data_IF_232929325035
#
_entry.id   IF_232929325035
#
_cell.length_a   1.000
_cell.length_b   1.000
_cell.length_c   1.000
_cell.angle_alpha   90.00
_cell.angle_beta   90.00
_cell.angle_gamma   90.00
#
_symmetry.space_group_name_H-M   'P 1'
#
loop_
_entity.id
_entity.type
_entity.pdbx_description
1 polymer ?
#
# COMPACT_ATOMS: atom_id res chain seq x y z
N UNK A 1 3.47 56.93 18.37
CA UNK A 1 4.35 56.10 19.36
C UNK A 1 3.31 55.15 19.73
N UNK A 2 3.46 53.69 18.97
CA UNK A 2 4.55 52.62 19.35
C UNK A 2 3.34 51.41 20.42
N UNK A 3 3.62 50.27 20.23
CA UNK A 3 4.15 49.30 19.67
C UNK A 3 2.90 48.19 19.22
N UNK A 4 4.32 47.80 17.99
CA UNK A 4 3.72 46.33 16.74
C UNK A 4 4.13 45.55 18.21
N UNK A 5 2.73 44.25 18.42
CA UNK A 5 2.73 42.93 18.93
C UNK A 5 4.09 41.93 18.13
N UNK A 6 4.71 41.65 18.97
CA UNK A 6 6.14 40.41 18.75
C UNK A 6 5.61 39.29 18.35
N UNK A 7 6.55 39.06 17.28
CA UNK A 7 6.85 37.75 17.27
C UNK A 7 5.00 36.64 16.40
N UNK A 8 5.64 36.58 15.07
CA UNK A 8 4.80 35.63 14.20
C UNK A 8 6.08 35.37 13.87
N UNK A 9 6.42 34.48 13.72
CA UNK A 9 7.85 33.28 13.44
C UNK A 9 7.48 33.01 12.51
N UNK A 10 7.45 32.51 11.14
CA UNK A 10 7.18 31.94 10.39
C UNK A 10 7.32 30.27 10.30
N UNK A 11 6.28 29.41 10.21
CA UNK A 11 5.96 27.95 10.34
C UNK A 11 7.19 27.11 9.80
N UNK A 12 7.73 26.84 11.09
CA UNK A 12 8.67 26.06 11.49
C UNK A 12 8.12 24.17 10.98
N UNK A 13 8.90 23.75 10.50
CA UNK A 13 8.65 22.16 9.96
C UNK A 13 8.33 21.86 11.10
N UNK A 14 7.29 20.59 10.74
CA UNK A 14 7.01 19.19 12.19
C UNK A 14 6.20 19.86 13.42
N UNK A 15 5.10 20.52 12.88
CA UNK A 15 3.77 20.76 13.07
C UNK A 15 3.20 19.14 13.10
N UNK A 16 2.66 18.87 14.07
CA UNK A 16 2.40 16.88 14.73
C UNK A 16 1.31 17.38 13.89
N UNK A 17 0.60 16.53 12.95
CA UNK A 17 -0.77 16.71 12.42
C UNK A 17 -1.70 16.50 13.31
N UNK A 18 -3.22 16.94 13.06
CA UNK A 18 -4.11 17.06 14.14
C UNK A 18 -4.41 15.19 13.99
N UNK A 19 -4.78 14.30 15.52
CA UNK A 19 -5.01 12.80 15.13
C UNK A 19 -5.67 12.58 14.12
N UNK A 20 -5.10 11.99 13.02
CA UNK A 20 -6.44 12.29 11.57
C UNK A 20 -7.24 11.65 11.91
N UNK A 21 -8.75 12.04 11.35
CA UNK A 21 -9.50 10.90 11.76
C UNK A 21 -9.88 10.34 10.33
N UNK A 22 -9.02 8.90 10.23
CA UNK A 22 -8.81 8.09 9.00
C UNK A 22 -10.38 8.00 8.29
N UNK A 23 -10.45 8.18 7.08
CA UNK A 23 -11.74 7.83 6.58
C UNK A 23 -11.55 6.63 5.37
N UNK A 24 -12.42 6.42 4.85
CA UNK A 24 -12.36 5.77 3.52
C UNK A 24 -11.15 5.70 2.96
N UNK A 25 -11.50 6.74 1.85
CA UNK A 25 -10.35 7.22 0.48
C UNK A 25 -9.51 7.10 1.32
N UNK A 26 -8.76 8.07 2.54
CA UNK A 26 -7.56 8.06 3.25
C UNK A 26 -6.90 6.51 3.20
N UNK A 27 -7.92 5.79 3.84
CA UNK A 27 -7.02 4.76 3.89
C UNK A 27 -6.86 3.72 3.07
N UNK A 28 -8.04 3.50 1.86
CA UNK A 28 -7.53 3.06 0.31
C UNK A 28 -6.31 3.88 0.26
N UNK A 29 -6.60 4.63 -0.39
CA UNK A 29 -5.16 5.33 -0.66
C UNK A 29 -3.83 5.00 -0.38
N UNK A 30 -3.62 5.43 1.31
CA UNK A 30 -2.57 5.01 1.93
C UNK A 30 -1.78 3.27 1.50
N UNK A 31 -2.92 2.48 1.97
CA UNK A 31 -2.63 1.17 1.18
C UNK A 31 -2.37 0.96 -0.15
N UNK A 32 -3.39 2.00 -0.94
CA UNK A 32 -2.60 1.55 -2.73
C UNK A 32 -0.73 2.56 -2.62
N UNK A 33 -0.64 3.41 -2.05
CA UNK A 33 0.81 4.33 -1.52
C UNK A 33 1.54 2.82 -1.34
N UNK A 34 1.34 2.23 -0.01
CA UNK A 34 2.11 1.12 0.60
C UNK A 34 2.66 0.30 -0.62
N UNK A 35 1.27 -0.38 -1.45
CA UNK A 35 1.63 -0.92 -2.87
C UNK A 35 2.82 -0.89 -3.58
N UNK A 36 2.70 0.79 -4.05
CA UNK A 36 3.51 1.00 -4.97
C UNK A 36 4.70 1.40 -4.63
N UNK A 37 5.02 1.60 -3.25
CA UNK A 37 5.96 1.53 -2.52
C UNK A 37 7.39 -0.25 -2.51
N UNK A 38 6.24 -0.71 -1.98
CA UNK A 38 6.46 -2.54 -1.94
C UNK A 38 6.84 -2.62 -3.30
N UNK A 39 6.52 -2.59 -4.45
CA UNK A 39 6.91 -2.74 -5.98
C UNK A 39 8.10 -1.88 -6.10
N UNK A 40 8.38 -0.12 -5.88
CA UNK A 40 9.45 0.38 -5.75
C UNK A 40 10.75 -0.28 -5.55
N UNK A 41 10.62 -1.06 -4.31
CA UNK A 41 11.64 -1.34 -3.37
C UNK A 41 12.27 -2.59 -4.04
N UNK A 42 13.98 -1.58 -3.90
CA UNK A 42 14.76 -1.93 -4.86
C UNK A 42 15.09 -3.79 -4.24
N UNK A 43 14.89 -4.71 -4.37
CA UNK A 43 15.28 -5.97 -4.20
C UNK A 43 17.03 -6.28 -3.49
N UNK A 44 17.36 -5.89 -2.58
CA UNK A 44 18.34 -6.36 -2.22
C UNK A 44 18.12 -7.75 -1.05
N UNK A 45 17.28 -8.00 -0.76
CA UNK A 45 16.63 -9.22 0.25
C UNK A 45 16.05 -10.11 -0.49
N UNK A 46 16.35 -10.44 -1.91
CA UNK A 46 15.79 -11.85 -2.39
C UNK A 46 16.23 -13.22 -1.40
N UNK A 47 17.59 -12.56 -0.42
CA UNK A 47 17.94 -13.92 0.10
C UNK A 47 17.21 -13.82 1.71
N UNK A 48 16.65 -13.02 2.57
CA UNK A 48 16.08 -13.31 3.55
C UNK A 48 14.88 -13.32 3.90
N UNK A 49 13.96 -12.97 2.36
CA UNK A 49 12.20 -13.54 3.12
C UNK A 49 12.02 -14.88 3.10
N UNK A 50 13.14 -15.95 3.07
CA UNK A 50 12.72 -17.27 3.72
C UNK A 50 12.54 -17.01 5.37
N UNK A 51 12.60 -16.36 6.17
CA UNK A 51 12.69 -16.41 7.78
C UNK A 51 11.38 -16.10 7.96
N UNK A 52 10.78 -14.65 7.86
CA UNK A 52 9.41 -14.67 8.43
C UNK A 52 8.68 -13.39 7.74
N UNK A 53 7.57 -14.17 6.67
CA UNK A 53 6.81 -13.07 6.30
C UNK A 53 5.55 -13.30 6.38
N UNK A 54 4.38 -12.98 6.82
CA UNK A 54 3.11 -13.00 7.24
C UNK A 54 2.38 -13.22 5.90
N UNK A 55 2.68 -13.17 4.41
CA UNK A 55 2.54 -13.27 3.26
C UNK A 55 2.97 -14.11 2.45
N UNK A 56 2.31 -15.76 2.45
CA UNK A 56 2.92 -16.42 1.18
C UNK A 56 1.38 -17.06 0.47
N UNK A 57 1.00 -16.14 -0.28
CA UNK A 57 -0.41 -16.95 -1.35
C UNK A 57 -0.98 -16.07 -2.16
N UNK A 58 0.27 -15.06 -2.89
CA UNK A 58 -0.03 -14.53 -4.90
C UNK A 58 1.25 -15.04 -4.98
N UNK A 59 1.52 -16.42 -5.75
CA UNK A 59 2.70 -16.76 -6.55
C UNK A 59 2.44 -16.31 -7.94
N UNK A 60 3.55 -15.52 -8.25
CA UNK A 60 3.42 -15.06 -9.46
C UNK A 60 3.40 -16.38 -10.65
N UNK A 61 3.04 -15.87 -11.65
CA UNK A 61 3.20 -16.92 -12.56
C UNK A 61 4.26 -16.84 -13.26
N UNK A 62 5.21 -17.94 -13.38
CA UNK A 62 6.55 -17.67 -13.59
C UNK A 62 6.27 -17.52 -15.76
N UNK A 63 5.62 -17.57 -16.07
CA UNK A 63 5.91 -17.07 -17.69
C UNK A 63 6.09 -15.94 -17.85
N UNK A 64 6.40 -14.97 -17.05
CA UNK A 64 7.20 -13.49 -17.24
C UNK A 64 8.28 -13.07 -16.91
N UNK A 65 9.19 -13.81 -18.19
CA UNK A 65 10.89 -13.26 -18.31
C UNK A 65 12.03 -13.64 -17.51
N UNK A 66 12.46 -14.34 -18.15
CA UNK A 66 13.61 -15.33 -17.98
C UNK A 66 14.74 -13.90 -18.23
N UNK A 67 15.43 -13.16 -17.89
CA UNK A 67 16.32 -11.90 -17.85
C UNK A 67 17.76 -12.70 -18.38
N UNK A 68 18.26 -12.59 -19.49
CA UNK A 68 19.54 -13.15 -20.05
C UNK A 68 20.23 -12.22 -19.95
N UNK A 69 21.33 -12.16 -20.37
CA UNK A 69 22.93 -11.35 -19.26
C UNK A 69 23.71 -10.94 -20.57
N UNK A 70 23.97 -9.51 -20.65
CA UNK A 70 24.92 -9.22 -21.59
C UNK A 70 25.14 -8.00 -21.02
N UNK A 71 26.98 -7.93 -21.05
CA UNK A 71 27.21 -6.47 -20.18
C UNK A 71 27.72 -5.47 -21.35
N UNK A 72 28.00 -4.41 -20.58
CA UNK A 72 28.93 -3.50 -21.30
C UNK A 72 28.70 -2.87 -22.61
N UNK A 73 28.33 -1.96 -22.73
CA UNK A 73 28.93 -0.47 -23.30
C UNK A 73 27.59 0.22 -23.57
N UNK A 74 27.03 1.27 -23.40
CA UNK A 74 26.03 2.28 -23.80
C UNK A 74 26.25 3.26 -22.55
N UNK A 75 26.63 4.58 -23.51
CA UNK A 75 26.77 5.79 -23.33
C UNK A 75 25.99 6.54 -22.10
N UNK A 76 26.24 6.84 -21.23
CA UNK A 76 25.32 7.35 -19.98
C UNK A 76 24.43 8.35 -20.03
N UNK A 77 23.89 8.70 -21.50
CA UNK A 77 22.50 9.93 -21.43
C UNK A 77 21.39 8.68 -21.64
N UNK A 78 21.87 7.29 -22.03
CA UNK A 78 20.44 6.51 -21.98
C UNK A 78 20.91 5.68 -20.63
N UNK A 79 20.79 6.20 -19.28
CA UNK A 79 20.71 5.22 -17.89
C UNK A 79 19.56 6.11 -17.90
N UNK A 80 18.86 4.83 -18.36
CA UNK A 80 16.93 5.12 -17.41
C UNK A 80 17.17 5.45 -15.83
N UNK A 81 16.61 6.44 -15.43
CA UNK A 81 16.51 7.19 -14.25
C UNK A 81 16.42 6.12 -13.48
N UNK A 82 17.59 6.15 -12.28
CA UNK A 82 16.98 4.97 -11.08
C UNK A 82 15.93 5.57 -10.63
N UNK A 83 15.10 4.95 -9.71
CA UNK A 83 14.12 5.82 -8.78
C UNK A 83 15.10 5.62 -7.76
N UNK A 84 14.58 7.22 -7.15
CA UNK A 84 15.37 7.48 -6.04
C UNK A 84 15.05 6.50 -5.15
N UNK A 85 15.85 6.37 -4.14
CA UNK A 85 16.18 4.48 -2.94
C UNK A 85 15.07 5.31 -2.21
N UNK A 86 14.55 3.90 -1.87
CA UNK A 86 13.49 4.43 -0.54
C UNK A 86 13.76 5.29 0.65
N UNK A 87 13.62 5.86 1.18
CA UNK A 87 13.56 6.78 2.52
C UNK A 87 12.97 5.23 3.25
N UNK A 88 13.63 5.44 5.11
CA UNK A 88 13.04 4.67 5.93
C UNK A 88 12.03 4.97 6.31
N UNK A 89 11.39 6.50 6.19
CA UNK A 89 10.40 6.86 6.25
C UNK A 89 9.29 6.01 5.21
N UNK A 90 9.44 6.32 4.35
CA UNK A 90 8.76 5.24 3.02
C UNK A 90 8.65 3.59 3.43
N UNK A 91 9.49 3.79 3.90
CA UNK A 91 9.80 1.67 4.52
C UNK A 91 8.96 1.73 5.58
N UNK A 92 9.25 2.37 7.10
CA UNK A 92 7.96 2.90 7.88
C UNK A 92 6.68 2.54 7.62
N UNK A 93 6.34 3.75 6.73
CA UNK A 93 5.29 4.25 6.58
C UNK A 93 4.12 2.93 5.30
N UNK A 94 5.20 2.04 4.90
CA UNK A 94 4.02 1.08 3.98
C UNK A 94 3.80 -0.09 4.90
N UNK A 95 5.20 -0.42 5.55
CA UNK A 95 5.25 -1.94 7.01
C UNK A 95 3.62 -1.77 8.14
N UNK A 96 3.40 0.35 8.11
CA UNK A 96 2.32 0.66 8.94
C UNK A 96 0.97 -0.05 8.42
N UNK A 97 1.22 0.72 7.10
CA UNK A 97 0.10 0.31 6.12
C UNK A 97 -0.55 -1.09 6.20
N UNK A 98 0.50 -1.94 6.00
CA UNK A 98 0.38 -3.52 5.63
C UNK A 98 -0.12 -3.86 7.12
N UNK A 99 0.51 -3.58 8.33
CA UNK A 99 0.23 -3.76 9.50
C UNK A 99 -1.63 -4.13 9.84
N UNK A 100 -1.72 -2.65 9.07
CA UNK A 100 -3.80 -2.49 9.37
C UNK A 100 -3.95 -3.92 8.84
N UNK A 101 -3.95 -4.22 7.75
CA UNK A 101 -4.19 -5.76 7.09
C UNK A 101 -4.22 -6.59 8.37
N UNK A 102 -3.87 -6.77 9.41
CA UNK A 102 -3.59 -7.77 10.36
C UNK A 102 -4.79 -8.19 11.16
N UNK A 103 -5.58 -7.00 11.35
CA UNK A 103 -6.55 -7.22 11.74
C UNK A 103 -8.21 -7.77 10.79
N UNK A 104 -8.07 -8.00 9.85
CA UNK A 104 -8.65 -8.54 9.00
C UNK A 104 -9.28 -10.13 8.81
N UNK A 105 -9.76 -10.71 9.10
CA UNK A 105 -10.11 -12.34 8.29
C UNK A 105 -9.15 -12.72 7.41
N UNK A 106 -8.36 -13.98 7.06
CA UNK A 106 -7.46 -14.18 5.75
C UNK A 106 -8.30 -14.05 4.93
N UNK A 107 -9.64 -14.20 4.71
CA UNK A 107 -10.33 -14.04 3.42
C UNK A 107 -10.49 -12.56 3.12
N UNK A 108 -10.60 -12.00 3.68
CA UNK A 108 -10.94 -10.32 3.76
C UNK A 108 -9.55 -9.68 3.23
N UNK A 109 -8.32 -10.28 3.79
CA UNK A 109 -6.79 -9.69 3.33
C UNK A 109 -6.41 -10.14 1.76
N UNK A 110 -6.98 -11.23 1.35
CA UNK A 110 -6.73 -11.38 0.44
C UNK A 110 -7.26 -10.88 -0.70
N UNK A 111 -8.43 -10.70 -0.43
CA UNK A 111 -9.29 -9.97 -1.16
C UNK A 111 -9.11 -8.11 -1.41
N UNK A 112 -8.66 -7.61 -0.30
CA UNK A 112 -8.45 -6.04 0.13
C UNK A 112 -6.69 -6.09 -1.05
N UNK A 113 -6.06 -6.89 -0.46
CA UNK A 113 -4.21 -7.31 -1.36
C UNK A 113 -4.87 -7.13 -2.63
N UNK A 114 -5.83 -7.94 -3.30
CA UNK A 114 -6.06 -7.76 -4.53
C UNK A 114 -6.73 -6.75 -5.44
N UNK A 115 -7.72 -5.91 -4.31
CA UNK A 115 -8.63 -5.00 -4.98
C UNK A 115 -7.60 -3.46 -5.32
N UNK A 116 -6.53 -3.10 -4.03
CA UNK A 116 -5.72 -2.57 -3.68
C UNK A 116 -4.99 -2.99 -4.91
N UNK A 117 -4.37 -3.75 -5.18
CA UNK A 117 -3.60 -4.05 -6.41
C UNK A 117 -3.93 -3.85 -7.96
N UNK A 118 -5.05 -3.81 -7.96
CA UNK A 118 -6.10 -3.12 -9.11
C UNK A 118 -5.63 -1.74 -9.19
N UNK A 119 -5.88 -1.10 -8.06
CA UNK A 119 -6.32 0.26 -7.86
C UNK A 119 -4.55 0.83 -7.86
N UNK A 120 -3.74 0.19 -7.79
CA UNK A 120 -1.87 0.59 -7.73
C UNK A 120 -1.79 0.09 -9.29
N UNK A 121 -2.05 -0.31 -9.73
CA UNK A 121 -1.79 -0.39 -11.49
C UNK A 121 -2.15 0.70 -12.24
N UNK A 122 -3.36 1.73 -11.57
CA UNK A 122 -3.88 2.79 -11.96
C UNK A 122 -5.60 2.61 -12.41
N UNK A 123 -6.40 1.65 -12.32
CA UNK A 123 -7.40 1.29 -12.53
C UNK A 123 -7.94 2.32 -11.54
N UNK A 124 -9.29 2.96 -12.43
CA UNK A 124 -10.22 4.09 -11.82
C UNK A 124 -10.97 3.46 -10.87
N UNK A 125 -11.61 1.99 -10.93
CA UNK A 125 -12.29 1.12 -10.50
C UNK A 125 -12.03 0.00 -9.98
N UNK A 126 -12.16 -1.14 -9.03
CA UNK A 126 -12.00 -2.28 -9.01
C UNK A 126 -13.17 -3.32 -10.13
N UNK A 127 -12.47 -4.00 -10.80
CA UNK A 127 -13.32 -4.86 -11.23
C UNK A 127 -13.59 -6.25 -10.80
N UNK A 128 -14.44 -6.46 -9.94
CA UNK A 128 -15.09 -7.34 -9.27
C UNK A 128 -15.72 -8.84 -9.72
N UNK A 129 -16.17 -8.88 -10.89
CA UNK A 129 -15.63 -10.01 -11.78
C UNK A 129 -15.06 -10.64 -12.22
N UNK A 130 -13.66 -9.75 -12.19
CA UNK A 130 -12.86 -10.48 -12.34
C UNK A 130 -12.18 -10.74 -11.38
N UNK A 131 -12.04 -10.45 -10.45
CA UNK A 131 -11.57 -10.61 -8.67
C UNK A 131 -12.40 -12.07 -8.57
N UNK A 132 -13.41 -12.16 -8.38
CA UNK A 132 -14.50 -12.96 -7.73
C UNK A 132 -14.05 -14.03 -8.34
N UNK A 133 -13.15 -14.26 -10.03
CA UNK A 133 -13.08 -15.05 -10.34
C UNK A 133 -11.65 -16.21 -10.01
N UNK A 134 -10.71 -14.95 -9.70
CA UNK A 134 -9.90 -14.90 -9.09
C UNK A 134 -10.07 -15.82 -7.35
N UNK A 135 -10.83 -15.09 -6.65
CA UNK A 135 -11.45 -15.39 -5.45
C UNK A 135 -11.43 -17.27 -5.51
N UNK A 136 -12.08 -17.84 -6.86
CA UNK A 136 -12.18 -19.14 -6.88
C UNK A 136 -14.13 -18.99 -6.37
N UNK A 137 -14.68 -17.99 -6.43
CA UNK A 137 -15.89 -18.00 -6.47
C UNK A 137 -17.03 -17.86 -7.79
N UNK A 138 -18.17 -18.50 -7.98
CA UNK A 138 -18.89 -18.26 -9.39
C UNK A 138 -19.94 -17.04 -9.10
N UNK A 139 -19.95 -16.75 -8.36
CA UNK A 139 -21.44 -15.75 -8.03
C UNK A 139 -21.07 -14.72 -7.04
N UNK A 140 -21.94 -13.59 -6.83
CA UNK A 140 -21.52 -12.89 -6.06
C UNK A 140 -20.69 -11.18 -5.81
N UNK A 141 -20.75 -10.49 -7.00
CA UNK A 141 -19.78 -9.62 -7.36
C UNK A 141 -19.63 -8.50 -6.55
N UNK A 142 -21.35 -8.17 -6.14
CA UNK A 142 -21.72 -7.05 -5.09
C UNK A 142 -21.49 -7.61 -3.93
N UNK A 143 -21.57 -8.58 -3.40
CA UNK A 143 -21.59 -9.40 -1.99
C UNK A 143 -19.53 -8.80 -1.73
N UNK A 144 -18.86 -9.18 -2.72
CA UNK A 144 -17.57 -9.03 -2.59
C UNK A 144 -17.15 -7.46 -2.48
N UNK A 145 -17.97 -6.76 -3.87
CA UNK A 145 -17.89 -5.33 -3.46
C UNK A 145 -18.04 -4.96 -1.66
N UNK A 146 -19.61 -5.23 -0.98
CA UNK A 146 -19.95 -4.76 0.23
C UNK A 146 -19.06 -5.48 0.90
N UNK A 147 -18.71 -6.58 0.92
CA UNK A 147 -17.01 -7.14 1.77
C UNK A 147 -15.95 -6.60 1.86
N UNK A 148 -15.39 -5.71 0.74
CA UNK A 148 -14.32 -4.74 0.78
C UNK A 148 -14.65 -3.43 1.33
N UNK A 149 -15.88 -3.21 0.94
CA UNK A 149 -16.28 -1.72 1.99
C UNK A 149 -16.06 -2.27 3.69
N UNK A 150 -16.47 -3.34 3.62
CA UNK A 150 -16.93 -3.44 5.21
C UNK A 150 -15.18 -3.81 6.06
N UNK A 151 -14.13 -4.65 5.03
CA UNK A 151 -12.87 -4.86 5.40
C UNK A 151 -12.62 -3.26 5.68
N UNK A 152 -12.27 -2.28 4.69
CA UNK A 152 -11.97 -0.89 4.69
C UNK A 152 -12.14 -0.13 5.92
N UNK A 153 -13.78 0.20 6.17
CA UNK A 153 -14.14 0.24 7.27
C UNK A 153 -14.02 0.31 9.01
N UNK A 154 -14.22 -1.41 8.79
CA UNK A 154 -13.14 -1.71 9.91
C UNK A 154 -11.60 -1.07 9.93
N UNK A 155 -10.88 -1.29 9.13
CA UNK A 155 -9.34 -1.02 9.93
C UNK A 155 -9.73 1.06 10.04
N UNK A 156 -10.78 2.16 9.78
CA UNK A 156 -11.14 3.22 9.75
C UNK A 156 -11.31 3.41 11.08
N UNK A 157 -12.49 2.34 11.63
CA UNK A 157 -13.09 1.98 13.11
C UNK A 157 -11.84 1.79 13.90
N UNK A 158 -10.59 1.00 13.33
CA UNK A 158 -10.11 0.53 14.13
C UNK A 158 -9.13 1.80 14.58
N UNK A 159 -8.57 2.49 13.55
CA UNK A 159 -7.05 3.64 13.43
C UNK A 159 -8.07 5.02 14.14
N UNK A 160 -9.01 4.78 14.22
CA UNK A 160 -9.68 6.05 14.68
C UNK A 160 -10.08 5.81 16.69
N UNK A 161 -9.40 4.80 16.85
CA UNK A 161 -9.39 4.54 18.11
C UNK A 161 -10.80 3.45 18.40
N UNK A 162 -11.52 3.01 17.89
CA UNK A 162 -12.71 2.27 17.62
C UNK A 162 -12.17 0.88 18.42
N UNK A 163 -12.78 0.61 19.75
CA UNK A 163 -12.36 -0.75 20.06
C UNK A 163 -12.46 -1.96 19.31
N UNK A 164 -11.78 -3.11 19.06
CA UNK A 164 -12.28 -3.77 17.44
C UNK A 164 -12.77 -4.51 18.89
N UNK A 165 -14.74 -4.66 18.39
CA UNK A 165 -15.21 -5.75 19.28
C UNK A 165 -14.77 -7.39 18.89
N UNK A 166 -14.27 -8.06 19.56
CA UNK A 166 -14.22 -9.54 19.17
C UNK A 166 -14.92 -10.22 18.96
#
# INVERSE_FOLDING_TARGET
>A
MEGLPADVAPPMEGQSLPREFWTFDMVQERLVEAMITCWRHPDRERGWQRVHCAWPDILREVSAGDYDARGAEVASAEVEIRPASLTRIEVGEMEEAFAWTDMLALADRKLVGMAITELAKGQREVKWRRLLLRMGLQRGADGLRMRYGRAINAICIAKNGGNARG
#
